data_IF_554802064190
#
_entry.id   IF_554802064190
#
_cell.length_a   1.000
_cell.length_b   1.000
_cell.length_c   1.000
_cell.angle_alpha   90.00
_cell.angle_beta   90.00
_cell.angle_gamma   90.00
#
_symmetry.space_group_name_H-M   'P 1'
#
loop_
_entity.id
_entity.type
_entity.pdbx_description
1 polymer ?
#
# COMPACT_ATOMS: atom_id res chain seq x y z
N UNK A 1 -5.44 -14.42 13.64
CA UNK A 1 -5.55 -15.32 12.02
C UNK A 1 -5.60 -14.09 11.52
N UNK A 2 -4.77 -13.35 10.77
CA UNK A 2 -5.14 -12.89 9.52
C UNK A 2 -5.83 -13.38 8.07
N UNK A 3 -6.54 -12.62 8.28
CA UNK A 3 -7.19 -12.74 7.02
C UNK A 3 -6.72 -12.62 5.76
N UNK A 4 -6.06 -13.75 5.31
CA UNK A 4 -5.45 -13.94 3.51
C UNK A 4 -6.43 -13.31 2.72
N UNK A 5 -5.84 -12.28 1.64
CA UNK A 5 -6.62 -12.19 0.45
C UNK A 5 -6.75 -13.79 0.17
N UNK A 6 -8.05 -14.19 -0.66
CA UNK A 6 -7.86 -15.54 -1.33
C UNK A 6 -6.54 -15.42 -2.37
N UNK A 7 -5.66 -16.53 -2.70
CA UNK A 7 -5.17 -16.93 -4.05
C UNK A 7 -5.70 -16.70 -5.08
N UNK A 8 -7.09 -16.72 -5.36
CA UNK A 8 -8.16 -16.64 -6.32
C UNK A 8 -8.70 -15.46 -6.50
N UNK A 9 -7.95 -14.15 -6.07
CA UNK A 9 -8.15 -12.98 -5.92
C UNK A 9 -7.69 -12.11 -7.59
N UNK A 10 -7.76 -11.32 -8.12
CA UNK A 10 -7.88 -10.51 -9.76
C UNK A 10 -6.29 -10.25 -9.63
N UNK A 11 -6.13 -9.48 -8.16
CA UNK A 11 -4.54 -8.72 -7.91
C UNK A 11 -3.89 -10.14 -7.80
N UNK A 12 -2.87 -9.88 -8.27
CA UNK A 12 -1.48 -10.76 -8.28
C UNK A 12 -0.98 -10.24 -6.99
N UNK A 13 -1.09 -10.22 -5.71
CA UNK A 13 -0.80 -10.14 -4.18
C UNK A 13 0.92 -10.25 -4.35
N UNK A 14 1.11 -11.33 -4.38
CA UNK A 14 2.39 -12.41 -4.16
C UNK A 14 3.53 -12.18 -5.42
N UNK A 15 3.03 -10.84 -6.39
CA UNK A 15 3.72 -10.07 -7.08
C UNK A 15 5.07 -9.23 -6.47
N UNK A 16 4.68 -8.68 -5.56
CA UNK A 16 5.67 -7.65 -5.00
C UNK A 16 6.49 -8.47 -4.23
N UNK A 17 6.59 -10.09 -3.18
CA UNK A 17 7.66 -10.48 -2.75
C UNK A 17 8.45 -11.60 -4.14
N UNK A 18 7.39 -11.67 -5.37
CA UNK A 18 8.44 -12.10 -6.22
C UNK A 18 9.64 -11.35 -6.68
N UNK A 19 9.25 -10.04 -7.00
CA UNK A 19 10.07 -8.89 -7.81
C UNK A 19 11.40 -9.15 -6.24
N UNK A 20 11.08 -8.62 -4.89
CA UNK A 20 11.68 -8.47 -4.01
C UNK A 20 13.04 -10.18 -4.47
N UNK A 21 12.33 -11.11 -4.31
CA UNK A 21 13.24 -12.12 -4.09
C UNK A 21 14.19 -12.47 -5.70
N UNK A 22 13.34 -11.98 -6.69
CA UNK A 22 14.04 -11.59 -8.35
C UNK A 22 15.25 -11.16 -8.36
N UNK A 23 14.92 -9.55 -7.72
CA UNK A 23 16.09 -8.87 -8.06
C UNK A 23 17.33 -8.82 -6.77
N UNK A 24 17.11 -10.29 -5.70
CA UNK A 24 18.12 -10.52 -4.80
C UNK A 24 18.72 -11.61 -5.29
N UNK A 25 18.35 -12.57 -6.13
CA UNK A 25 18.54 -13.53 -7.02
C UNK A 25 19.22 -13.34 -7.80
N UNK A 26 18.81 -12.30 -8.63
CA UNK A 26 20.14 -11.41 -9.72
C UNK A 26 21.10 -10.37 -9.30
N UNK A 27 21.21 -10.28 -7.71
CA UNK A 27 22.14 -9.30 -7.51
C UNK A 27 22.24 -8.17 -7.65
N UNK A 28 20.84 -7.72 -8.22
CA UNK A 28 20.63 -6.52 -8.40
C UNK A 28 20.58 -5.40 -6.96
N UNK A 29 19.73 -6.45 -6.48
CA UNK A 29 20.24 -5.60 -4.62
C UNK A 29 20.85 -6.50 -3.74
N UNK A 30 21.38 -6.25 -2.49
CA UNK A 30 21.68 -6.94 -1.71
C UNK A 30 20.71 -7.07 -0.28
N UNK A 31 19.95 -5.97 -0.46
CA UNK A 31 19.19 -5.80 1.06
C UNK A 31 17.97 -4.78 0.66
N UNK A 32 17.17 -4.82 1.36
CA UNK A 32 16.03 -3.77 1.40
C UNK A 32 15.82 -3.29 3.01
N UNK A 33 15.28 -1.94 2.38
CA UNK A 33 14.91 -1.10 3.47
C UNK A 33 13.56 -1.53 4.05
N UNK A 34 13.35 -1.80 4.96
CA UNK A 34 11.91 -1.99 5.95
C UNK A 34 11.33 -1.24 6.43
N UNK A 35 10.35 -0.71 5.55
CA UNK A 35 9.24 0.54 5.50
C UNK A 35 8.33 0.18 7.06
N UNK A 36 7.74 1.66 7.63
CA UNK A 36 7.26 1.56 8.56
C UNK A 36 6.03 2.00 8.23
N UNK A 37 4.81 1.25 8.64
CA UNK A 37 3.24 2.27 7.98
C UNK A 37 3.47 3.63 8.41
N UNK A 38 2.67 3.78 7.16
CA UNK A 38 2.19 5.54 7.11
C UNK A 38 1.67 5.93 8.31
N UNK A 39 1.87 6.70 8.83
CA UNK A 39 1.00 7.32 10.20
C UNK A 39 -0.45 8.08 9.63
N UNK A 40 -1.11 8.18 10.45
CA UNK A 40 -2.46 9.03 9.91
C UNK A 40 -1.98 10.32 9.71
N UNK A 41 -1.74 11.16 10.33
CA UNK A 41 -1.08 12.23 10.10
C UNK A 41 -0.41 12.16 8.35
N UNK A 42 0.36 11.74 8.40
CA UNK A 42 1.28 11.83 7.15
C UNK A 42 -0.22 11.53 6.25
N UNK A 43 -1.02 10.66 6.02
CA UNK A 43 -2.16 10.05 5.19
C UNK A 43 -2.87 11.66 5.10
N UNK A 44 -3.41 12.36 6.36
CA UNK A 44 -4.21 13.32 6.62
C UNK A 44 -3.25 14.93 5.45
N UNK A 45 -2.33 14.92 4.96
CA UNK A 45 -1.87 15.46 3.75
C UNK A 45 -1.99 15.17 2.15
N UNK A 46 -2.97 13.57 1.94
CA UNK A 46 -3.02 13.63 0.96
C UNK A 46 -4.92 12.79 0.49
N UNK A 47 -5.46 12.66 1.71
CA UNK A 47 -6.83 12.16 2.08
C UNK A 47 -7.30 13.07 2.97
N UNK A 48 -8.67 13.23 2.87
CA UNK A 48 -9.68 13.85 3.96
C UNK A 48 -9.62 12.69 5.29
N UNK A 49 -9.87 13.26 6.34
CA UNK A 49 -9.96 13.14 7.68
C UNK A 49 -11.01 11.62 7.67
N UNK A 50 -12.01 11.97 7.61
CA UNK A 50 -13.21 11.29 7.04
C UNK A 50 -12.62 9.75 6.25
N UNK A 51 -12.20 10.03 5.47
CA UNK A 51 -11.71 9.09 4.45
C UNK A 51 -11.22 8.07 5.08
N UNK A 52 -9.79 8.31 5.64
CA UNK A 52 -9.14 7.77 6.72
C UNK A 52 -9.64 7.13 7.80
N UNK A 53 -10.52 7.50 8.35
CA UNK A 53 -11.33 7.09 9.63
C UNK A 53 -12.27 5.89 8.78
N UNK A 54 -12.61 6.07 8.02
CA UNK A 54 -13.79 4.73 7.45
C UNK A 54 -12.63 3.73 7.43
N UNK A 55 -11.58 4.02 6.61
CA UNK A 55 -10.87 2.79 6.36
C UNK A 55 -10.17 2.60 7.49
N UNK A 56 -9.89 2.64 8.64
CA UNK A 56 -9.32 2.57 9.83
C UNK A 56 -10.79 1.59 10.43
N UNK A 57 -11.46 2.45 10.57
CA UNK A 57 -13.08 1.82 11.81
C UNK A 57 -13.35 0.66 10.53
N UNK A 58 -13.24 0.25 8.96
CA UNK A 58 -13.41 -0.25 8.51
C UNK A 58 -15.42 -0.12 8.49
N UNK A 59 -15.83 1.04 8.28
CA UNK A 59 -17.12 1.99 8.21
C UNK A 59 -17.30 2.53 7.06
N UNK A 60 -16.23 2.01 5.67
CA UNK A 60 -16.90 2.31 4.18
C UNK A 60 -17.75 1.62 3.61
N UNK A 61 -18.75 2.40 3.21
CA UNK A 61 -19.56 1.83 2.63
C UNK A 61 -19.62 0.33 1.29
N UNK A 62 -20.62 0.05 0.99
CA UNK A 62 -20.36 -1.51 -0.08
C UNK A 62 -20.24 -0.57 -1.56
N UNK A 63 -20.80 0.47 -1.80
CA UNK A 63 -20.02 1.54 -3.04
C UNK A 63 -18.12 1.40 -2.40
N UNK A 64 -17.65 1.91 -1.84
CA UNK A 64 -16.37 2.60 -1.49
C UNK A 64 -15.61 1.14 -1.92
N UNK A 65 -15.69 0.21 -1.02
CA UNK A 65 -15.55 -1.21 -1.03
C UNK A 65 -15.36 -1.38 -2.59
N UNK A 66 -16.23 -1.59 -3.33
CA UNK A 66 -16.26 -1.86 -5.06
C UNK A 66 -15.69 -1.44 -5.76
N UNK A 67 -15.46 0.50 -5.41
CA UNK A 67 -14.36 0.82 -5.91
C UNK A 67 -12.79 0.69 -5.75
N UNK A 68 -12.59 0.45 -4.61
CA UNK A 68 -10.91 -0.16 -4.26
C UNK A 68 -10.70 -1.46 -4.58
N UNK A 69 -11.36 -2.47 -4.64
CA UNK A 69 -11.57 -3.76 -5.18
C UNK A 69 -10.62 -5.05 -4.28
N UNK A 70 -10.87 -4.30 -3.05
CA UNK A 70 -10.66 -5.11 -2.02
C UNK A 70 -11.48 -5.38 -0.58
N UNK A 71 -11.31 -6.28 -0.16
CA UNK A 71 -12.32 -6.62 1.37
C UNK A 71 -11.13 -5.78 2.04
N UNK A 72 -12.15 -5.21 2.70
CA UNK A 72 -11.71 -4.07 4.07
C UNK A 72 -11.58 -4.66 5.09
N UNK A 73 -10.71 -5.44 5.27
CA UNK A 73 -10.07 -6.17 6.49
C UNK A 73 -8.95 -5.81 6.97
N UNK A 74 -8.20 -5.92 8.55
CA UNK A 74 -7.11 -5.51 8.71
C UNK A 74 -5.48 -5.78 8.37
N UNK A 75 -5.88 -7.42 7.58
CA UNK A 75 -4.55 -7.31 6.96
C UNK A 75 -4.68 -6.75 5.41
N UNK A 76 -5.48 -6.14 4.77
CA UNK A 76 -5.71 -5.18 3.53
C UNK A 76 -4.74 -3.75 4.33
N UNK A 77 -5.99 -3.09 5.05
CA UNK A 77 -5.58 -2.40 5.56
C UNK A 77 -4.29 -1.93 6.07
N UNK A 78 -3.45 -2.71 7.08
CA UNK A 78 -1.80 -2.82 7.46
C UNK A 78 -0.98 -2.84 6.10
N UNK A 79 -1.60 -3.47 4.77
CA UNK A 79 -0.87 -3.84 4.06
C UNK A 79 -0.99 -2.66 3.68
N UNK A 80 -1.70 -1.66 3.13
CA UNK A 80 -1.98 -0.37 2.70
C UNK A 80 -0.90 0.71 3.59
N UNK A 81 -0.73 0.76 4.46
CA UNK A 81 0.10 1.69 5.23
C UNK A 81 0.98 1.11 5.21
N UNK A 82 1.68 -0.14 5.42
CA UNK A 82 3.12 -0.32 4.91
C UNK A 82 3.11 -0.06 3.91
N UNK A 83 2.73 -0.10 2.57
CA UNK A 83 2.65 0.34 1.03
C UNK A 83 2.84 1.77 1.20
N UNK A 84 2.27 2.42 1.22
CA UNK A 84 2.35 3.57 1.44
C UNK A 84 3.56 4.15 2.40
N UNK A 85 3.86 3.99 3.42
CA UNK A 85 5.13 4.01 4.12
C UNK A 85 6.53 3.86 3.08
N UNK A 86 6.38 2.89 2.59
CA UNK A 86 7.12 2.53 1.58
C UNK A 86 7.37 3.66 0.69
N UNK A 87 6.31 3.88 -0.34
CA UNK A 87 6.44 5.19 -0.71
C UNK A 87 7.16 6.55 -0.35
N UNK A 88 6.53 6.77 1.02
CA UNK A 88 7.11 7.92 1.42
C UNK A 88 8.88 7.73 1.60
N UNK A 89 9.19 6.48 2.48
CA UNK A 89 10.51 6.04 2.71
C UNK A 89 11.21 6.16 1.32
N UNK A 90 10.67 5.54 0.26
CA UNK A 90 11.39 5.74 -0.96
C UNK A 90 11.47 6.91 -1.06
N UNK A 91 10.42 8.25 -1.34
CA UNK A 91 10.91 9.04 -1.42
C UNK A 91 11.69 10.58 -0.69
N UNK A 92 11.88 9.80 0.53
CA UNK A 92 13.19 10.27 2.08
C UNK A 92 14.57 9.57 1.10
N UNK A 93 14.78 8.76 0.62
CA UNK A 93 15.91 8.19 0.24
C UNK A 93 16.20 8.89 -1.09
N UNK A 94 14.80 8.96 -2.13
CA UNK A 94 15.67 9.72 -3.63
C UNK A 94 16.20 11.07 -3.06
N UNK A 95 15.99 11.49 -2.01
CA UNK A 95 16.36 13.13 -1.80
C UNK A 95 17.57 13.10 -1.23
N UNK A 96 18.47 11.97 -0.69
CA UNK A 96 19.37 11.33 -0.50
C UNK A 96 20.38 11.40 -1.02
N UNK A 97 19.96 9.80 -1.76
CA UNK A 97 20.51 9.58 -2.82
C UNK A 97 20.15 9.53 -4.55
N UNK A 98 19.52 10.44 -4.94
CA UNK A 98 19.05 10.32 -6.54
C UNK A 98 17.77 9.66 -6.79
N UNK A 99 18.09 8.33 -5.88
CA UNK A 99 17.02 7.74 -6.47
C UNK A 99 16.59 6.44 -5.96
N UNK A 100 15.31 6.46 -5.69
CA UNK A 100 15.03 5.29 -4.84
C UNK A 100 13.11 4.37 -5.20
N UNK A 101 13.40 2.84 -5.59
CA UNK A 101 12.20 2.33 -5.95
C UNK A 101 11.86 1.71 -4.64
N UNK A 102 10.26 1.77 -4.66
CA UNK A 102 9.18 0.69 -3.70
C UNK A 102 9.14 -0.37 -4.68
N UNK A 103 8.93 -1.75 -4.38
CA UNK A 103 8.46 -2.89 -4.88
C UNK A 103 7.07 -3.06 -4.65
N UNK A 104 6.31 -2.22 -3.87
CA UNK A 104 5.20 -2.43 -3.49
C UNK A 104 4.35 -1.22 -3.84
N UNK A 105 5.45 -0.56 -4.49
CA UNK A 105 4.49 0.65 -5.21
C UNK A 105 3.34 0.63 -5.69
N UNK A 106 2.68 1.90 -5.40
CA UNK A 106 1.26 2.06 -5.36
C UNK A 106 0.81 1.98 -6.88
N UNK A 107 -0.36 1.71 -6.94
CA UNK A 107 -1.09 2.26 -8.04
C UNK A 107 -1.71 3.83 -7.92
N UNK A 108 -2.16 4.24 -8.60
CA UNK A 108 -2.36 5.86 -8.70
C UNK A 108 -3.81 6.47 -9.01
N UNK A 109 -4.47 5.23 -8.56
CA UNK A 109 -6.31 5.32 -8.25
C UNK A 109 -7.00 5.76 -7.26
N UNK A 110 -6.63 5.90 -6.29
CA UNK A 110 -6.47 7.05 -5.03
C UNK A 110 -6.79 8.50 -5.11
N UNK A 111 -8.03 9.06 -4.40
CA UNK A 111 -7.96 10.17 -4.70
C UNK A 111 -8.24 11.16 -3.18
N UNK A 112 -8.34 12.16 -2.55
CA UNK A 112 -8.54 12.65 -1.71
C UNK A 112 -9.49 12.21 -1.05
N UNK A 113 -10.53 11.84 -1.27
CA UNK A 113 -12.24 11.49 -0.95
C UNK A 113 -12.44 9.88 -0.68
N UNK A 114 -11.63 9.00 -1.46
CA UNK A 114 -11.82 7.59 -2.08
C UNK A 114 -10.55 7.05 -2.33
N UNK A 115 -10.57 5.90 -1.96
CA UNK A 115 -9.74 4.74 -3.28
C UNK A 115 -10.36 4.19 -4.07
N UNK A 116 -9.57 3.96 -4.96
CA UNK A 116 -10.13 2.65 -6.10
C UNK A 116 -9.32 1.96 -7.02
N UNK A 117 -9.35 1.06 -7.92
CA UNK A 117 -8.65 0.03 -8.52
C UNK A 117 -7.54 -0.15 -7.71
N UNK A 118 -8.16 -1.09 -6.76
CA UNK A 118 -6.69 -1.93 -5.89
C UNK A 118 -6.38 -0.53 -5.13
N UNK A 119 -6.04 0.84 -5.33
CA UNK A 119 -5.26 1.56 -4.31
C UNK A 119 -6.09 2.19 -3.32
N UNK A 120 -6.00 1.89 -1.89
CA UNK A 120 -6.66 2.46 -0.98
C UNK A 120 -6.33 3.38 -0.69
N UNK A 121 -4.50 3.95 -0.50
CA UNK A 121 -4.51 5.49 -0.04
C UNK A 121 -3.24 5.99 -1.17
#
# INVERSE_FOLDING_TARGET
MLQKIGDDHKFPINKFGEIAKYLINQKVVKNFYNPIACSFKTLNRAHSENYINNIKNKTLDKSGIKKIGFPLVDSVVQRSLIATGGTVLASKLALNYGVACNTAGGSHHANYNEGAGYCVF
#
